data_IF_025500537087
#
_entry.id   IF_025500537087
#
_cell.length_a   1.000
_cell.length_b   1.000
_cell.length_c   1.000
_cell.angle_alpha   90.00
_cell.angle_beta   90.00
_cell.angle_gamma   90.00
#
_symmetry.space_group_name_H-M   'P 1'
#
loop_
_entity.id
_entity.type
_entity.pdbx_description
1 polymer ?
#
# COMPACT_ATOMS: atom_id res chain seq x y z
N UNK A 1 -12.30 21.10 -27.36
CA UNK A 1 -11.91 20.32 -26.81
C UNK A 1 -10.77 20.89 -26.31
N UNK A 2 -10.55 21.43 -25.03
CA UNK A 2 -9.70 22.35 -24.72
C UNK A 2 -8.73 21.90 -23.67
N UNK A 3 -7.91 22.84 -23.36
CA UNK A 3 -6.65 22.33 -22.39
C UNK A 3 -6.35 21.86 -21.41
N UNK A 4 -8.20 21.68 -20.57
CA UNK A 4 -8.67 20.93 -19.36
C UNK A 4 -8.80 19.10 -19.29
N UNK A 5 -8.91 19.13 -20.43
CA UNK A 5 -9.07 17.48 -20.78
C UNK A 5 -8.11 16.73 -20.81
N UNK A 6 -6.38 17.83 -21.40
CA UNK A 6 -5.19 17.10 -22.10
C UNK A 6 -4.64 17.19 -20.35
N UNK A 7 -4.97 17.85 -19.50
CA UNK A 7 -4.21 18.02 -18.44
C UNK A 7 -4.65 16.79 -17.52
N UNK A 8 -6.18 16.60 -17.56
CA UNK A 8 -6.52 15.47 -16.71
C UNK A 8 -6.24 13.80 -17.33
N UNK A 9 -6.16 13.80 -18.27
CA UNK A 9 -5.76 12.71 -19.04
C UNK A 9 -4.32 12.41 -18.37
N UNK A 10 -3.18 13.95 -18.97
CA UNK A 10 -1.94 13.87 -17.83
C UNK A 10 -1.92 12.84 -16.50
N UNK A 11 -2.87 13.77 -15.50
CA UNK A 11 -2.80 12.70 -14.24
C UNK A 11 -3.51 11.46 -14.24
N UNK A 12 -3.74 10.80 -15.06
CA UNK A 12 -4.38 9.46 -15.45
C UNK A 12 -3.57 8.50 -15.17
N UNK A 13 -2.71 9.03 -16.30
CA UNK A 13 -1.07 8.03 -16.60
C UNK A 13 -0.41 8.15 -15.35
N UNK A 14 -0.78 9.07 -14.67
CA UNK A 14 0.37 9.39 -13.59
C UNK A 14 -0.14 8.37 -12.60
N UNK A 15 -1.45 8.73 -12.36
CA UNK A 15 -2.21 7.83 -11.06
C UNK A 15 -1.72 6.02 -11.91
N UNK A 16 -1.77 5.84 -13.05
CA UNK A 16 -1.80 4.46 -13.80
C UNK A 16 -0.39 4.33 -12.94
N UNK A 17 0.66 4.73 -13.31
CA UNK A 17 1.91 4.30 -13.38
C UNK A 17 2.10 4.13 -11.94
N UNK A 18 1.73 5.41 -10.99
CA UNK A 18 2.30 5.00 -9.75
C UNK A 18 1.06 3.85 -8.69
N UNK A 19 0.52 3.81 -9.48
CA UNK A 19 -0.72 2.40 -8.96
C UNK A 19 0.60 1.21 -9.43
N UNK A 20 0.79 0.93 -10.38
CA UNK A 20 1.58 -0.40 -10.91
C UNK A 20 3.14 -0.45 -9.97
N UNK A 21 3.47 0.77 -10.04
CA UNK A 21 5.06 0.92 -9.41
C UNK A 21 4.45 0.92 -7.99
N UNK A 22 3.71 0.92 -7.07
CA UNK A 22 3.39 1.08 -5.93
C UNK A 22 3.14 -0.63 -5.36
N UNK A 23 2.15 -1.32 -6.48
CA UNK A 23 2.14 -2.45 -6.30
C UNK A 23 3.41 -3.22 -6.43
N UNK A 24 4.10 -3.17 -7.14
CA UNK A 24 5.17 -3.85 -7.56
C UNK A 24 5.93 -3.87 -6.57
N UNK A 25 6.16 -2.76 -5.96
CA UNK A 25 7.15 -2.53 -5.01
C UNK A 25 6.66 -3.09 -3.90
N UNK A 26 5.47 -3.13 -3.44
CA UNK A 26 4.79 -3.69 -2.34
C UNK A 26 5.08 -5.05 -2.37
N UNK A 27 5.08 -6.38 -3.56
CA UNK A 27 4.68 -7.65 -3.81
C UNK A 27 6.50 -7.62 -3.66
N UNK A 28 7.47 -6.95 -4.33
CA UNK A 28 8.84 -7.30 -4.12
C UNK A 28 8.74 -7.45 -2.33
N UNK A 29 8.49 -6.16 -1.87
CA UNK A 29 8.76 -6.18 -0.52
C UNK A 29 8.26 -7.53 0.29
N UNK A 30 6.92 -8.19 0.17
CA UNK A 30 6.43 -9.01 0.90
C UNK A 30 7.28 -10.13 0.79
N UNK A 31 7.60 -10.28 -0.81
CA UNK A 31 8.38 -11.30 -0.95
C UNK A 31 10.17 -11.57 -0.60
N UNK A 32 10.56 -10.49 -0.32
CA UNK A 32 11.58 -10.03 0.50
C UNK A 32 11.58 -10.10 2.04
N UNK A 33 10.48 -9.92 2.58
CA UNK A 33 10.25 -10.22 4.04
C UNK A 33 9.82 -12.16 3.91
N UNK A 34 9.21 -12.19 3.27
CA UNK A 34 9.39 -13.81 3.68
C UNK A 34 10.97 -14.48 3.08
N UNK A 35 11.61 -14.16 2.33
CA UNK A 35 13.01 -14.83 2.21
C UNK A 35 13.40 -14.34 3.68
N UNK A 36 13.55 -13.11 4.18
CA UNK A 36 14.40 -12.65 4.93
C UNK A 36 13.70 -13.35 6.10
N UNK A 37 12.56 -13.58 6.93
CA UNK A 37 12.23 -14.11 7.79
C UNK A 37 12.38 -16.09 8.10
N UNK A 38 12.98 -16.45 6.52
CA UNK A 38 13.50 -17.68 6.72
C UNK A 38 14.79 -17.55 7.18
N UNK A 39 15.82 -16.63 6.54
CA UNK A 39 17.05 -16.22 6.97
C UNK A 39 17.00 -16.10 8.45
N UNK A 40 16.00 -15.16 9.24
CA UNK A 40 15.82 -15.20 10.45
C UNK A 40 15.92 -16.47 11.58
N UNK A 41 14.62 -17.08 11.11
CA UNK A 41 14.45 -18.71 11.66
C UNK A 41 15.55 -19.40 11.28
N UNK A 42 16.41 -19.28 10.42
CA UNK A 42 17.74 -20.56 10.28
C UNK A 42 19.29 -19.90 11.22
N UNK A 43 18.95 -18.52 11.44
CA UNK A 43 20.00 -18.22 12.47
C UNK A 43 19.55 -18.28 13.61
N UNK A 44 18.04 -18.39 14.53
CA UNK A 44 17.94 -18.54 15.27
C UNK A 44 17.69 -19.98 15.74
N UNK A 45 18.18 -20.90 15.05
CA UNK A 45 17.77 -22.07 15.26
C UNK A 45 16.24 -22.57 14.76
N UNK A 46 15.55 -22.17 14.54
CA UNK A 46 14.11 -22.56 14.53
C UNK A 46 13.42 -23.31 13.20
N UNK A 47 13.75 -24.64 13.14
CA UNK A 47 13.14 -25.35 12.21
C UNK A 47 11.81 -26.06 12.04
N UNK A 48 11.47 -26.33 13.20
CA UNK A 48 10.33 -26.83 13.32
C UNK A 48 9.09 -26.49 13.52
N UNK A 49 8.68 -25.84 14.85
CA UNK A 49 7.17 -25.01 15.30
C UNK A 49 7.34 -24.02 15.42
N UNK A 50 6.34 -22.92 15.40
CA UNK A 50 6.58 -21.29 15.55
C UNK A 50 7.61 -20.91 15.05
N UNK A 51 7.95 -20.93 13.71
CA UNK A 51 9.05 -20.19 12.78
C UNK A 51 7.74 -18.83 12.81
N UNK A 52 8.84 -17.16 12.59
CA UNK A 52 8.63 -16.15 12.31
C UNK A 52 7.58 -16.32 11.01
N UNK A 53 8.41 -16.99 10.06
CA UNK A 53 7.52 -17.02 8.46
C UNK A 53 6.48 -18.07 8.20
N UNK A 54 6.62 -18.85 9.45
CA UNK A 54 5.03 -19.56 9.75
C UNK A 54 4.22 -18.79 10.00
N UNK A 55 4.46 -18.08 11.30
CA UNK A 55 3.48 -16.83 11.95
C UNK A 55 2.96 -15.66 10.95
N UNK A 56 4.00 -15.41 10.36
CA UNK A 56 3.35 -14.28 9.92
C UNK A 56 2.92 -14.72 8.49
N UNK A 57 3.10 -16.47 8.05
CA UNK A 57 2.33 -16.82 6.51
C UNK A 57 0.92 -16.05 6.24
N UNK A 58 -0.12 -15.84 6.59
CA UNK A 58 -1.12 -15.50 6.93
C UNK A 58 -0.89 -13.99 6.07
N UNK A 59 -0.54 -13.19 7.28
CA UNK A 59 -0.60 -11.69 7.07
C UNK A 59 0.25 -11.27 5.43
N UNK A 60 1.41 -12.02 5.57
CA UNK A 60 2.37 -12.23 4.22
C UNK A 60 1.37 -12.48 2.87
N UNK A 61 0.46 -13.11 3.11
CA UNK A 61 -0.53 -13.41 1.86
C UNK A 61 -1.31 -12.41 1.87
N UNK A 62 -2.32 -12.20 2.78
CA UNK A 62 -3.25 -10.67 2.77
C UNK A 62 -2.56 -8.99 2.19
N UNK A 63 -1.22 -9.37 2.78
CA UNK A 63 -0.89 -8.05 1.81
C UNK A 63 0.07 -8.27 0.76
N UNK A 64 0.68 -9.07 0.34
CA UNK A 64 0.44 -9.41 -1.03
C UNK A 64 -0.62 -9.62 -2.24
N UNK A 65 -1.97 -10.00 -1.62
CA UNK A 65 -3.21 -9.98 -2.02
C UNK A 65 -3.93 -8.68 -2.78
N UNK A 66 -3.61 -7.91 -1.21
CA UNK A 66 -3.80 -6.67 -1.25
C UNK A 66 -2.96 -5.60 -1.91
N UNK A 67 -1.77 -6.14 -2.15
CA UNK A 67 -0.63 -5.39 -3.28
C UNK A 67 -1.07 -5.68 -5.15
N UNK A 68 -1.93 -6.82 -5.33
CA UNK A 68 -2.26 -7.52 -6.11
C UNK A 68 -3.20 -6.71 -6.95
N UNK A 69 -4.51 -6.80 -5.93
CA UNK A 69 -5.70 -5.79 -6.20
C UNK A 69 -5.53 -4.52 -6.49
N UNK A 70 -4.37 -3.25 -5.72
CA UNK A 70 -4.19 -2.01 -5.91
C UNK A 70 -3.45 -2.34 -8.02
N UNK A 71 -3.13 -3.89 -8.32
CA UNK A 71 -2.16 -3.65 -9.86
C UNK A 71 -3.50 -3.85 -10.53
N UNK A 72 -4.58 -4.75 -9.90
CA UNK A 72 -6.04 -5.03 -11.25
C UNK A 72 -6.58 -3.68 -10.84
N UNK A 73 -6.41 -2.23 -10.34
CA UNK A 73 -7.49 -0.68 -10.29
C UNK A 73 -5.99 -0.63 -10.84
N UNK A 74 -5.25 -0.48 -11.26
CA UNK A 74 -4.26 0.26 -12.54
C UNK A 74 -4.75 -0.44 -13.62
N UNK A 75 -4.64 -1.97 -13.80
CA UNK A 75 -5.35 -1.95 -15.36
C UNK A 75 -6.63 -1.66 -15.62
N UNK A 76 -7.62 -1.40 -14.42
CA UNK A 76 -9.09 -0.68 -15.05
C UNK A 76 -8.87 0.64 -15.49
N UNK A 77 -7.95 0.61 -14.88
CA UNK A 77 -7.72 2.69 -15.06
C UNK A 77 -7.54 2.42 -16.42
N UNK A 78 -6.22 1.84 -16.80
CA UNK A 78 -5.87 1.93 -18.10
C UNK A 78 -7.29 1.41 -19.49
N UNK A 79 -7.81 0.73 -19.08
CA UNK A 79 -8.84 0.18 -19.88
C UNK A 79 -9.90 1.03 -19.84
N UNK A 80 -10.54 1.85 -18.99
CA UNK A 80 -11.24 2.85 -18.72
C UNK A 80 -10.96 4.14 -19.89
N UNK A 81 -11.72 4.87 -20.35
CA UNK A 81 -11.59 5.71 -21.60
C UNK A 81 -12.00 7.01 -20.71
N UNK A 82 -12.37 6.73 -20.01
CA UNK A 82 -12.03 8.10 -18.97
C UNK A 82 -12.41 8.07 -17.17
N UNK A 83 -11.60 8.40 -16.30
CA UNK A 83 -11.51 7.96 -15.11
C UNK A 83 -12.65 8.95 -14.37
N UNK A 84 -13.16 8.35 -13.45
CA UNK A 84 -14.55 8.77 -12.98
C UNK A 84 -14.22 8.67 -11.06
N UNK A 85 -15.08 9.04 -11.04
CA UNK A 85 -14.63 9.26 -8.81
C UNK A 85 -15.00 7.49 -8.52
N UNK A 86 -15.25 6.55 -9.44
CA UNK A 86 -15.13 5.16 -9.07
C UNK A 86 -13.98 4.92 -8.72
N UNK A 87 -13.33 5.12 -9.77
CA UNK A 87 -11.68 4.33 -10.32
C UNK A 87 -11.51 5.07 -9.14
N UNK A 88 -11.33 6.35 -8.63
CA UNK A 88 -10.01 6.90 -8.00
C UNK A 88 -10.50 6.50 -6.50
N UNK A 89 -11.85 6.33 -6.00
CA UNK A 89 -12.62 5.96 -4.71
C UNK A 89 -11.95 4.20 -4.91
N UNK A 90 -11.96 3.83 -5.73
CA UNK A 90 -11.21 2.33 -5.93
C UNK A 90 -9.83 2.31 -5.58
N UNK A 91 -9.00 3.06 -6.43
CA UNK A 91 -7.58 3.22 -5.74
C UNK A 91 -7.33 3.92 -4.60
N UNK A 92 -7.93 4.68 -3.96
CA UNK A 92 -7.80 5.24 -2.71
C UNK A 92 -8.32 4.03 -1.83
N UNK A 93 -9.21 2.89 -1.94
CA UNK A 93 -9.83 2.02 -0.77
C UNK A 93 -8.78 1.12 -0.93
N UNK A 94 -8.33 0.32 -1.92
CA UNK A 94 -7.25 -0.56 -2.59
C UNK A 94 -5.96 -0.19 -1.71
N UNK A 95 -5.70 1.21 -2.07
CA UNK A 95 -4.23 1.69 -1.32
C UNK A 95 -4.23 1.65 0.09
N UNK A 96 -5.74 1.77 0.99
CA UNK A 96 -5.48 1.91 2.16
C UNK A 96 -5.57 0.39 2.75
N UNK A 97 -6.06 -0.37 1.70
CA UNK A 97 -6.18 -2.00 2.12
C UNK A 97 -4.48 -2.33 2.20
N UNK A 98 -3.88 -2.45 1.60
CA UNK A 98 -2.58 -2.49 1.23
C UNK A 98 -1.77 -1.95 2.45
N UNK A 99 -2.05 -0.40 2.29
CA UNK A 99 -0.94 0.37 3.61
C UNK A 99 -1.57 -0.54 5.27
N UNK A 100 -2.53 -0.78 5.18
CA UNK A 100 -3.31 -1.46 6.42
C UNK A 100 -2.50 -2.87 6.59
N UNK A 101 -2.94 -3.93 5.29
CA UNK A 101 -2.29 -4.82 5.51
C UNK A 101 -0.46 -4.96 6.13
N UNK A 102 0.13 -4.29 5.32
CA UNK A 102 1.29 -3.91 5.55
C UNK A 102 1.31 -3.25 6.94
N UNK A 103 1.47 -2.50 7.19
CA UNK A 103 0.99 -2.35 9.01
C UNK A 103 0.68 -3.32 10.08
N UNK A 104 0.13 -4.16 9.83
CA UNK A 104 -1.00 -5.45 10.13
C UNK A 104 0.58 -6.23 10.54
N UNK A 105 1.46 -6.32 9.34
CA UNK A 105 2.68 -7.37 9.35
C UNK A 105 3.80 -6.91 10.70
N UNK A 106 3.78 -5.21 10.59
CA UNK A 106 4.25 -4.78 12.02
C UNK A 106 4.20 -5.07 13.04
N UNK A 107 2.72 -5.18 13.17
CA UNK A 107 2.38 -5.38 14.40
C UNK A 107 2.29 -6.94 15.14
N UNK A 108 1.72 -7.79 14.14
CA UNK A 108 1.99 -9.33 14.15
C UNK A 108 3.55 -9.63 14.39
N UNK A 109 4.71 -8.60 13.75
CA UNK A 109 6.02 -9.08 14.23
C UNK A 109 6.31 -9.07 15.71
N UNK A 110 5.54 -7.59 16.00
CA UNK A 110 5.94 -7.40 17.59
C UNK A 110 5.20 -8.16 18.23
N UNK A 111 4.34 -8.51 17.91
CA UNK A 111 3.19 -9.72 18.85
C UNK A 111 4.06 -11.32 19.08
N UNK A 112 4.90 -11.62 17.95
CA UNK A 112 5.83 -12.74 17.60
C UNK A 112 6.81 -12.47 18.49
N UNK A 113 8.03 -11.54 18.53
CA UNK A 113 8.70 -11.13 19.60
C UNK A 113 8.38 -11.02 21.26
N UNK A 114 6.92 -10.55 21.32
CA UNK A 114 6.66 -10.58 22.31
C UNK A 114 5.92 -12.25 22.94
N UNK A 115 5.47 -13.18 22.19
CA UNK A 115 5.44 -14.48 22.28
C UNK A 115 6.91 -15.12 22.79
N UNK A 116 7.80 -14.93 21.98
CA UNK A 116 8.95 -15.46 21.64
C UNK A 116 10.09 -15.08 22.28
N UNK A 117 10.23 -13.67 22.63
CA UNK A 117 11.20 -12.58 23.93
C UNK A 117 10.97 -13.39 24.79
N UNK A 118 11.92 -13.77 25.38
CA UNK A 118 12.24 -14.06 26.97
C UNK A 118 11.19 -13.85 27.70
N UNK A 119 11.25 -14.92 28.93
CA UNK A 119 9.88 -14.65 29.55
C UNK A 119 9.28 -13.85 30.64
N UNK A 120 8.10 -13.50 29.86
CA UNK A 120 7.97 -12.02 31.00
C UNK A 120 7.41 -12.38 32.39
N UNK A 121 8.37 -12.90 32.98
CA UNK A 121 7.72 -13.57 34.83
C UNK A 121 9.33 -13.41 35.52
N UNK A 122 9.42 -13.39 36.47
CA UNK A 122 10.77 -13.44 37.74
C UNK A 122 11.72 -13.70 37.23
N UNK A 123 12.40 -14.45 36.06
CA UNK A 123 13.58 -14.52 35.43
C UNK A 123 14.61 -13.11 34.97
N UNK A 124 13.60 -12.34 34.71
CA UNK A 124 14.53 -11.05 34.61
C UNK A 124 14.77 -10.21 35.96
N UNK A 125 13.94 -10.45 36.94
CA UNK A 125 14.62 -9.61 38.71
C UNK A 125 15.61 -10.93 38.68
N UNK A 126 15.42 -11.81 38.27
CA UNK A 126 16.70 -12.54 38.88
C UNK A 126 18.05 -12.31 38.11
N UNK A 127 18.03 -12.14 36.48
CA UNK A 127 18.96 -11.91 36.11
C UNK A 127 19.75 -10.28 35.91
N UNK A 128 18.98 -9.59 36.78
CA UNK A 128 18.84 -7.95 37.25
C UNK A 128 19.70 -8.02 38.60
N UNK A 129 19.49 -9.46 39.46
CA UNK A 129 20.29 -9.40 40.25
C UNK A 129 21.42 -10.40 40.72
N UNK A 130 21.41 -10.76 39.39
CA UNK A 130 22.78 -11.81 39.18
C UNK A 130 23.83 -10.83 38.78
N UNK A 131 23.23 -9.84 37.98
CA UNK A 131 24.28 -9.25 36.57
C UNK A 131 24.40 -8.04 37.45
N UNK A 132 24.95 -7.92 38.83
CA UNK A 132 25.25 -6.72 39.79
C UNK A 132 27.05 -6.43 39.32
N UNK A 133 27.61 -6.82 38.21
CA UNK A 133 28.79 -7.02 37.83
C UNK A 133 28.92 -6.00 36.61
N UNK A 134 29.38 -4.86 36.47
CA UNK A 134 29.76 -3.64 35.53
C UNK A 134 30.52 -4.26 35.01
N UNK A 135 30.24 -4.90 33.25
CA UNK A 135 31.78 -4.87 32.26
C UNK A 135 31.81 -3.38 31.51
N UNK A 136 31.96 -2.15 31.32
CA UNK A 136 32.32 -1.30 30.38
C UNK A 136 33.01 -1.99 29.23
N UNK A 137 32.26 -1.88 28.33
CA UNK A 137 33.05 -2.39 26.89
C UNK A 137 33.05 -1.15 25.84
N UNK A 138 34.15 -0.65 25.54
CA UNK A 138 34.39 0.78 24.45
C UNK A 138 34.94 -0.05 23.20
N UNK A 139 34.25 0.68 21.89
CA UNK A 139 34.69 -0.15 20.69
C UNK A 139 34.19 -0.21 19.70
N UNK A 140 34.52 1.05 18.99
CA UNK A 140 34.12 1.95 17.71
C UNK A 140 32.72 1.75 16.66
N UNK A 141 31.94 2.03 16.51
CA UNK A 141 31.48 2.30 14.85
C UNK A 141 32.26 1.69 13.98
N UNK A 142 31.33 0.80 13.22
CA UNK A 142 31.52 1.31 11.56
C UNK A 142 30.99 -0.31 10.92
N UNK A 143 31.03 -1.53 11.44
CA UNK A 143 30.28 -2.61 10.98
C UNK A 143 29.51 -3.36 11.24
N UNK A 144 28.96 -2.97 12.33
CA UNK A 144 27.54 -3.29 13.23
C UNK A 144 26.33 -3.31 13.22
N UNK A 145 26.09 -3.04 11.64
CA UNK A 145 24.38 -3.39 11.25
C UNK A 145 24.04 -4.60 11.24
N UNK A 146 24.62 -5.63 10.81
CA UNK A 146 24.69 -7.07 10.57
C UNK A 146 24.31 -7.77 11.66
N UNK A 147 24.41 -7.31 12.84
CA UNK A 147 24.36 -7.99 14.05
C UNK A 147 23.48 -7.83 15.11
N UNK A 148 22.69 -7.41 14.90
CA UNK A 148 21.42 -6.57 15.56
C UNK A 148 20.13 -6.55 15.28
N UNK A 149 19.87 -7.60 14.17
CA UNK A 149 18.38 -8.16 14.00
C UNK A 149 17.89 -9.31 14.77
N UNK A 150 18.23 -9.06 16.07
CA UNK A 150 17.65 -10.55 16.85
C UNK A 150 16.22 -10.06 16.95
N UNK A 151 15.33 -9.15 15.74
CA UNK A 151 14.20 -9.61 16.41
C UNK A 151 13.21 -9.38 15.11
N UNK A 152 12.09 -10.14 15.26
CA UNK A 152 11.18 -9.81 13.89
C UNK A 152 10.72 -8.63 13.62
N UNK A 153 9.91 -8.02 14.29
CA UNK A 153 9.87 -6.64 14.23
C UNK A 153 10.95 -5.76 13.41
N UNK A 154 12.49 -5.96 13.81
CA UNK A 154 13.18 -5.41 13.66
C UNK A 154 13.68 -5.76 11.82
N UNK A 155 13.57 -7.33 11.64
CA UNK A 155 13.47 -7.76 10.41
C UNK A 155 12.35 -7.07 9.38
N UNK A 156 11.32 -7.34 10.29
CA UNK A 156 10.08 -6.34 9.40
C UNK A 156 10.34 -4.57 8.57
N UNK A 157 10.98 -4.14 9.91
CA UNK A 157 11.20 -2.77 9.76
C UNK A 157 12.24 -2.68 8.71
N UNK A 158 13.28 -3.32 8.83
CA UNK A 158 14.51 -3.05 7.81
C UNK A 158 13.85 -3.59 6.03
N UNK A 159 13.66 -4.59 6.35
CA UNK A 159 12.91 -4.88 4.76
C UNK A 159 12.03 -3.83 4.18
N UNK A 160 11.07 -3.63 4.75
CA UNK A 160 10.08 -2.03 4.53
C UNK A 160 11.10 -1.41 3.96
N UNK A 161 12.08 -0.39 5.22
CA UNK A 161 12.87 0.75 5.01
C UNK A 161 13.91 0.22 3.32
N UNK A 162 14.12 -0.59 3.17
CA UNK A 162 15.03 -1.44 2.50
C UNK A 162 14.40 -1.58 0.50
N UNK A 163 13.03 -1.83 1.00
CA UNK A 163 12.23 -2.28 -0.43
C UNK A 163 11.41 -1.92 -0.92
N UNK A 164 10.87 -0.95 -0.13
CA UNK A 164 9.40 -0.21 -0.23
C UNK A 164 9.74 1.56 0.24
N UNK A 165 8.94 1.89 -0.95
CA UNK A 165 9.31 3.59 -1.34
C UNK A 165 7.98 4.28 0.00
N UNK A 166 7.15 3.33 -0.10
CA UNK A 166 5.79 4.06 0.43
C UNK A 166 4.80 4.06 -0.54
N UNK A 167 4.21 4.30 0.80
CA UNK A 167 2.15 4.83 -0.28
C UNK A 167 2.61 6.52 -0.08
N UNK A 168 2.98 7.61 0.03
CA UNK A 168 2.89 8.23 0.08
C UNK A 168 2.67 9.81 -1.51
N UNK A 169 3.34 9.05 -2.13
CA UNK A 169 3.64 9.36 -3.60
C UNK A 169 2.55 9.31 -4.11
N UNK A 170 1.90 7.81 -4.29
CA UNK A 170 0.37 7.26 -4.51
C UNK A 170 -0.68 8.40 -4.00
N UNK A 171 -0.76 8.46 -2.77
CA UNK A 171 -1.75 9.11 -1.67
C UNK A 171 -1.91 10.92 -2.50
N UNK A 172 -0.89 11.56 -2.68
CA UNK A 172 -0.76 12.75 -3.18
C UNK A 172 -1.31 12.62 -4.55
N UNK A 173 -1.01 11.83 -5.28
CA UNK A 173 -1.25 11.68 -6.49
C UNK A 173 -2.58 11.37 -6.62
N UNK A 174 -3.18 10.52 -5.64
CA UNK A 174 -4.88 10.13 -6.26
C UNK A 174 -6.02 11.54 -5.42
N UNK A 175 -5.33 12.25 -4.42
CA UNK A 175 -5.36 13.75 -4.15
C UNK A 175 -5.32 14.55 -5.23
N UNK A 176 -4.58 14.54 -6.05
CA UNK A 176 -4.16 15.41 -7.34
C UNK A 176 -5.57 15.06 -7.97
N UNK A 177 -5.74 13.81 -8.62
CA UNK A 177 -6.56 12.92 -9.64
C UNK A 177 -7.93 13.54 -8.99
N UNK A 178 -8.44 13.77 -8.43
CA UNK A 178 -9.75 13.97 -7.53
C UNK A 178 -9.94 15.57 -7.40
N UNK A 179 -9.11 16.25 -7.25
CA UNK A 179 -9.16 17.44 -7.79
C UNK A 179 -9.13 17.89 -9.12
N UNK A 180 -8.78 17.31 -9.83
CA UNK A 180 -8.58 17.70 -11.12
C UNK A 180 -9.98 16.89 -11.88
N UNK A 181 -11.06 16.18 -11.24
CA UNK A 181 -12.20 15.81 -11.47
C UNK A 181 -12.82 16.57 -11.11
N UNK A 182 -13.02 17.51 -10.10
CA UNK A 182 -14.04 18.09 -9.91
C UNK A 182 -14.49 19.29 -10.93
N UNK A 183 -13.69 20.51 -11.20
CA UNK A 183 -14.10 21.10 -12.42
C UNK A 183 -14.53 20.50 -13.63
N UNK A 184 -13.90 19.15 -14.08
CA UNK A 184 -14.42 18.49 -15.40
C UNK A 184 -16.08 17.98 -15.46
N UNK A 185 -16.52 17.82 -14.20
CA UNK A 185 -17.25 17.10 -14.03
C UNK A 185 -18.60 18.26 -14.19
N UNK A 186 -18.46 19.44 -13.98
CA UNK A 186 -18.98 20.95 -14.16
C UNK A 186 -19.27 20.98 -15.51
N UNK A 187 -17.99 20.89 -16.22
CA UNK A 187 -18.00 20.94 -18.01
C UNK A 187 -19.26 19.73 -18.62
N UNK A 188 -18.62 18.43 -18.42
CA UNK A 188 -19.51 17.70 -18.49
C UNK A 188 -20.66 17.51 -18.33
N UNK A 189 -21.04 18.07 -17.43
CA UNK A 189 -22.56 18.43 -17.04
C UNK A 189 -23.19 19.26 -17.65
N UNK A 190 -22.63 20.42 -18.48
CA UNK A 190 -22.96 21.51 -18.85
C UNK A 190 -23.08 20.75 -20.26
N UNK A 191 -22.49 20.42 -20.82
CA UNK A 191 -22.26 19.68 -22.37
C UNK A 191 -23.14 18.72 -22.08
N UNK A 192 -24.12 17.87 -21.77
CA UNK A 192 -25.07 16.85 -21.51
C UNK A 192 -26.16 17.58 -21.00
N UNK A 193 -26.19 18.40 -20.30
CA UNK A 193 -27.34 19.04 -20.60
C UNK A 193 -27.53 20.23 -21.49
N UNK A 194 -26.58 20.77 -22.38
CA UNK A 194 -26.72 21.15 -24.28
C UNK A 194 -27.46 20.61 -24.88
N UNK A 195 -26.74 18.79 -25.06
CA UNK A 195 -27.17 18.03 -25.87
C UNK A 195 -28.86 18.11 -25.56
N UNK A 196 -28.94 18.04 -24.42
CA UNK A 196 -30.75 17.24 -23.72
C UNK A 196 -31.22 18.96 -23.94
N UNK A 197 -30.75 19.86 -24.45
CA UNK A 197 -31.63 20.73 -24.07
C UNK A 197 -31.56 21.35 -26.12
N UNK A 198 -30.69 21.22 -26.36
CA UNK A 198 -30.77 20.52 -28.01
C UNK A 198 -32.05 19.45 -28.87
N UNK A 199 -31.68 18.51 -28.39
CA UNK A 199 -32.90 17.17 -28.62
C UNK A 199 -34.24 17.76 -28.14
N UNK A 200 -34.60 18.46 -26.93
CA UNK A 200 -35.59 18.93 -26.76
C UNK A 200 -36.08 20.57 -27.74
N UNK A 201 -35.54 21.02 -28.44
CA UNK A 201 -35.86 21.73 -29.11
C UNK A 201 -35.45 21.60 -30.64
N UNK A 202 -35.32 20.28 -30.82
CA UNK A 202 -34.90 19.65 -31.93
C UNK A 202 -36.38 19.28 -32.91
N UNK A 203 -37.61 18.88 -32.03
CA UNK A 203 -38.71 18.36 -32.35
C UNK A 203 -39.75 19.78 -32.83
N UNK A 204 -39.64 20.22 -34.07
CA UNK A 204 -41.23 20.91 -34.71
C UNK A 204 -42.17 19.99 -34.78
N UNK A 205 -43.27 20.04 -34.14
CA UNK A 205 -44.33 19.58 -34.14
C UNK A 205 -44.49 19.67 -35.39
N UNK A 206 -45.06 18.80 -36.61
CA UNK A 206 -45.48 19.37 -37.81
C UNK A 206 -47.22 18.97 -37.83
N UNK A 207 -47.82 20.22 -37.20
CA UNK A 207 -48.97 20.03 -37.21
C UNK A 207 -49.26 19.92 -39.18
N UNK A 208 -50.13 18.68 -39.43
CA UNK A 208 -50.69 18.82 -40.39
C UNK A 208 -52.28 18.59 -40.29
N UNK A 209 -52.80 19.99 -40.67
CA UNK A 209 -54.40 19.83 -40.31
C UNK A 209 -54.48 20.15 -42.13
N UNK A 210 -55.16 19.36 -42.64
CA UNK A 210 -56.15 19.64 -44.06
C UNK A 210 -57.37 18.52 -44.16
N UNK A 211 -58.55 19.23 -44.05
CA UNK A 211 -59.47 19.07 -44.69
C UNK A 211 -60.52 17.95 -45.33
#
# INVERSE_FOLDING_TARGET
MGKSDTSVAAEFFKLELLLIQTADDAIKCVKALKTNLGVYDRRHGLHFANTSKSFLRGNIRTAKDAASELRLVADQIAKSKFLSDWEIAAARNKMNAASDAMKELKRQARVYDEMNGKPKGIIRIIDNVLIGTRVKKKGNQDDDAVDTIDTVDAVVKLTFRTTFSGFHALKRQISVAEKSLSPSLVERAKDVMEDVVIKLKGTPATRSVSI
#
